data_IF_488814089045
#
_entry.id   IF_488814089045
#
_cell.length_a   1.000
_cell.length_b   1.000
_cell.length_c   1.000
_cell.angle_alpha   90.00
_cell.angle_beta   90.00
_cell.angle_gamma   90.00
#
_symmetry.space_group_name_H-M   'P 1'
#
loop_
_entity.id
_entity.type
_entity.pdbx_description
1 polymer ?
#
# COMPACT_ATOMS: atom_id res chain seq x y z
N UNK A 1 77.51 -25.94 -32.37
CA UNK A 1 79.10 -24.52 -31.93
C UNK A 1 78.43 -23.53 -31.52
N UNK A 2 78.92 -23.50 -30.26
CA UNK A 2 78.73 -22.01 -29.13
C UNK A 2 76.94 -21.74 -28.75
N UNK A 3 77.02 -21.91 -27.49
CA UNK A 3 76.24 -21.01 -26.46
C UNK A 3 76.29 -19.25 -26.70
N UNK A 4 74.97 -18.67 -26.93
CA UNK A 4 74.81 -17.93 -26.26
C UNK A 4 73.51 -17.36 -25.63
N UNK A 5 73.37 -17.36 -24.25
CA UNK A 5 72.36 -17.18 -23.51
C UNK A 5 71.66 -15.04 -24.25
N UNK A 6 70.80 -15.16 -23.98
CA UNK A 6 70.49 -13.62 -23.12
C UNK A 6 68.57 -13.75 -22.99
N UNK A 7 68.57 -13.69 -21.64
CA UNK A 7 67.17 -13.34 -21.24
C UNK A 7 66.91 -11.72 -20.55
N UNK A 8 65.84 -11.42 -20.39
CA UNK A 8 64.40 -11.40 -21.07
C UNK A 8 63.68 -9.86 -21.40
N UNK A 9 62.46 -9.65 -21.73
CA UNK A 9 61.65 -8.82 -21.57
C UNK A 9 60.22 -9.02 -22.03
N UNK A 10 59.17 -9.15 -21.25
CA UNK A 10 58.04 -8.45 -21.47
C UNK A 10 56.68 -9.02 -22.40
N UNK A 11 56.14 -10.00 -21.52
CA UNK A 11 54.27 -10.12 -21.70
C UNK A 11 54.05 -11.14 -21.23
N UNK A 12 53.18 -10.92 -19.89
CA UNK A 12 52.18 -11.12 -19.50
C UNK A 12 50.97 -11.45 -20.42
N UNK A 13 50.43 -12.49 -19.97
CA UNK A 13 48.93 -12.58 -20.06
C UNK A 13 48.14 -13.79 -19.73
N UNK A 14 47.91 -14.72 -18.85
CA UNK A 14 46.74 -15.77 -18.32
C UNK A 14 46.39 -15.65 -17.33
N UNK A 15 45.81 -15.30 -16.02
CA UNK A 15 45.21 -15.66 -15.53
C UNK A 15 43.33 -15.60 -15.43
N UNK A 16 43.10 -17.23 -16.35
CA UNK A 16 42.06 -17.23 -16.21
C UNK A 16 41.26 -17.13 -14.71
N UNK A 17 40.60 -15.96 -14.37
CA UNK A 17 39.96 -16.19 -13.29
C UNK A 17 38.41 -16.67 -13.75
N UNK A 18 38.33 -17.83 -12.68
CA UNK A 18 37.17 -18.34 -12.31
C UNK A 18 35.87 -17.43 -11.74
N UNK A 19 35.14 -17.12 -12.66
CA UNK A 19 33.94 -16.52 -12.49
C UNK A 19 32.78 -17.47 -11.82
N UNK A 20 32.97 -17.56 -10.64
CA UNK A 20 32.43 -18.76 -9.89
C UNK A 20 30.43 -17.68 -9.81
N UNK A 21 29.81 -18.09 -10.20
CA UNK A 21 29.14 -17.02 -9.98
C UNK A 21 27.91 -17.71 -9.47
N UNK A 22 27.79 -17.08 -8.60
CA UNK A 22 26.85 -17.03 -7.11
C UNK A 22 25.60 -16.51 -7.53
N UNK A 23 25.16 -17.44 -8.02
CA UNK A 23 23.22 -17.35 -8.10
C UNK A 23 22.51 -16.96 -6.81
N UNK A 24 22.92 -15.34 -6.51
CA UNK A 24 21.94 -15.50 -5.47
C UNK A 24 20.64 -15.98 -5.53
N UNK A 25 20.76 -16.88 -4.63
CA UNK A 25 19.23 -17.31 -4.51
C UNK A 25 18.61 -16.23 -3.55
N UNK A 26 17.20 -16.21 -4.61
CA UNK A 26 16.31 -15.20 -3.83
C UNK A 26 15.74 -15.92 -2.94
N UNK A 27 15.79 -15.58 -1.55
CA UNK A 27 15.30 -16.33 -0.26
C UNK A 27 14.15 -15.76 -0.22
N UNK A 28 13.49 -17.07 -0.73
CA UNK A 28 11.65 -16.47 -0.37
C UNK A 28 11.25 -15.87 1.14
N UNK A 29 11.15 -14.69 1.37
CA UNK A 29 10.62 -14.29 2.56
C UNK A 29 9.51 -15.55 2.91
N UNK A 30 9.64 -15.74 4.46
CA UNK A 30 8.38 -16.66 4.72
C UNK A 30 7.26 -16.02 4.69
N UNK A 31 6.14 -16.62 4.57
CA UNK A 31 4.43 -16.21 4.40
C UNK A 31 3.76 -15.75 5.36
N UNK A 32 3.26 -14.55 5.18
CA UNK A 32 2.27 -14.27 6.70
C UNK A 32 1.19 -14.66 6.30
N UNK A 33 0.98 -15.44 7.80
CA UNK A 33 -0.05 -15.94 8.29
C UNK A 33 -0.60 -14.36 9.54
N UNK A 34 -1.69 -13.72 8.19
CA UNK A 34 -2.05 -12.48 8.57
C UNK A 34 -3.44 -13.44 9.46
N UNK A 35 -4.43 -14.18 9.34
CA UNK A 35 -5.58 -14.93 9.94
C UNK A 35 -4.60 -16.68 10.07
N UNK A 36 -5.11 -17.03 11.20
CA UNK A 36 -5.08 -18.47 10.79
C UNK A 36 -6.08 -18.99 11.65
N UNK A 37 -6.74 -20.03 11.02
CA UNK A 37 -8.32 -21.12 11.90
C UNK A 37 -8.95 -19.71 12.79
N UNK A 38 -9.50 -18.75 11.88
CA UNK A 38 -10.07 -17.56 12.50
C UNK A 38 -9.70 -16.74 13.12
N UNK A 39 -8.25 -16.59 13.57
CA UNK A 39 -7.96 -16.00 14.43
C UNK A 39 -6.73 -15.24 14.10
N UNK A 40 -6.37 -14.42 14.63
CA UNK A 40 -5.14 -13.20 14.59
C UNK A 40 -4.92 -12.63 15.61
N UNK A 41 -2.93 -12.55 15.52
CA UNK A 41 -2.65 -11.49 16.67
C UNK A 41 -2.51 -10.18 16.55
N UNK A 42 -2.90 -9.82 14.95
CA UNK A 42 -2.74 -8.52 14.46
C UNK A 42 -3.48 -7.41 14.91
N UNK A 43 -3.13 -6.30 14.94
CA UNK A 43 -3.92 -5.01 15.26
C UNK A 43 -4.06 -4.22 14.21
N UNK A 44 -4.64 -3.47 13.75
CA UNK A 44 -4.68 -2.13 12.21
C UNK A 44 -4.31 -1.12 13.49
N UNK A 45 -3.12 -0.47 12.67
CA UNK A 45 -2.58 0.79 13.59
C UNK A 45 -3.24 1.92 12.59
N UNK A 46 -3.50 2.80 12.73
CA UNK A 46 -3.81 4.25 12.38
C UNK A 46 -2.31 5.65 12.89
N UNK A 47 -2.35 6.60 12.01
CA UNK A 47 -1.04 7.63 12.30
C UNK A 47 -1.21 8.25 13.95
N UNK A 48 -0.86 8.46 15.06
CA UNK A 48 -1.16 8.89 16.09
C UNK A 48 -1.73 10.28 15.51
N UNK A 49 -1.51 10.76 14.24
CA UNK A 49 -1.73 12.77 13.87
C UNK A 49 -1.67 12.37 12.23
N UNK A 50 -2.55 13.14 12.01
CA UNK A 50 -2.78 13.02 10.28
C UNK A 50 -2.91 14.94 10.15
N UNK A 51 -1.87 14.74 8.91
CA UNK A 51 -1.72 16.25 8.26
C UNK A 51 -3.11 17.28 8.22
N UNK A 52 -4.42 16.30 8.39
CA UNK A 52 -5.59 17.14 8.36
C UNK A 52 -6.68 16.36 8.71
N UNK A 53 -7.73 16.95 9.28
CA UNK A 53 -8.75 16.05 10.40
C UNK A 53 -9.84 15.26 9.65
N UNK A 54 -10.24 15.69 8.31
CA UNK A 54 -10.57 14.98 7.33
C UNK A 54 -10.26 13.75 6.73
N UNK A 55 -8.50 13.50 6.82
CA UNK A 55 -7.97 12.35 6.20
C UNK A 55 -8.19 11.35 7.57
N UNK A 56 -7.74 11.82 9.05
CA UNK A 56 -7.93 11.04 10.09
C UNK A 56 -9.35 10.37 9.87
N UNK A 57 -10.48 11.34 9.69
CA UNK A 57 -11.98 10.61 9.62
C UNK A 57 -11.79 9.29 8.47
N UNK A 58 -11.65 9.79 7.33
CA UNK A 58 -11.71 8.57 6.06
C UNK A 58 -10.50 7.77 6.32
N UNK A 59 -9.62 7.86 7.06
CA UNK A 59 -8.74 6.65 7.58
C UNK A 59 -9.56 5.53 8.97
N UNK A 60 -10.40 6.24 9.81
CA UNK A 60 -11.01 5.51 10.61
C UNK A 60 -12.14 4.27 10.04
N UNK A 61 -12.93 5.51 9.13
CA UNK A 61 -13.66 4.94 8.01
C UNK A 61 -13.05 3.59 7.93
N UNK A 62 -12.06 3.87 6.46
CA UNK A 62 -11.67 2.47 5.72
C UNK A 62 -10.94 1.51 7.13
N UNK A 63 -10.37 1.40 7.75
CA UNK A 63 -10.20 0.71 9.19
C UNK A 63 -11.37 0.02 9.43
N UNK A 64 -12.42 0.86 9.74
CA UNK A 64 -13.20 0.29 10.37
C UNK A 64 -13.77 -1.15 9.15
N UNK A 65 -14.12 -0.59 7.78
CA UNK A 65 -14.45 -1.19 6.48
C UNK A 65 -13.59 -2.77 6.95
N UNK A 66 -12.42 -1.97 6.73
CA UNK A 66 -11.00 -3.81 6.58
C UNK A 66 -11.68 -4.49 8.00
N UNK A 67 -11.23 -3.72 9.52
CA UNK A 67 -11.71 -4.50 10.21
C UNK A 67 -12.63 -5.54 10.81
N UNK A 68 -13.92 -4.59 9.77
CA UNK A 68 -15.51 -5.57 9.41
C UNK A 68 -15.62 -6.74 8.70
N UNK A 69 -14.55 -6.30 7.32
CA UNK A 69 -14.52 -7.57 6.36
C UNK A 69 -13.24 -8.39 6.81
N UNK A 70 -12.82 -8.55 7.31
CA UNK A 70 -11.76 -9.43 8.28
C UNK A 70 -12.45 -10.02 8.90
N UNK A 71 -13.41 -9.67 10.01
CA UNK A 71 -14.45 -10.14 11.47
C UNK A 71 -15.30 -10.65 10.22
N UNK A 72 -15.91 -10.78 9.46
CA UNK A 72 -16.87 -11.11 8.28
C UNK A 72 -16.25 -12.31 8.02
N UNK A 73 -15.40 -12.65 6.63
CA UNK A 73 -14.53 -13.42 5.74
C UNK A 73 -14.00 -14.59 6.67
N UNK A 74 -13.15 -14.21 7.83
CA UNK A 74 -12.51 -15.01 8.51
C UNK A 74 -13.01 -15.41 10.33
N UNK A 75 -13.49 -14.59 10.54
CA UNK A 75 -13.91 -14.68 11.90
C UNK A 75 -13.02 -14.15 12.41
N UNK A 76 -12.34 -12.98 12.31
CA UNK A 76 -10.79 -12.63 13.62
C UNK A 76 -11.06 -10.99 13.34
N UNK A 77 -11.69 -11.30 14.59
CA UNK A 77 -11.30 -9.32 15.37
C UNK A 77 -10.42 -8.60 15.22
N UNK A 78 -8.98 -7.92 14.42
CA UNK A 78 -8.03 -7.00 14.71
C UNK A 78 -8.74 -6.24 15.40
N UNK A 79 -7.94 -5.70 16.81
CA UNK A 79 -8.30 -4.37 17.00
C UNK A 79 -7.42 -2.87 16.54
N UNK A 80 -8.39 -2.13 16.18
CA UNK A 80 -7.89 -0.83 15.59
C UNK A 80 -7.34 0.14 16.31
N UNK A 81 -5.85 0.40 16.50
CA UNK A 81 -5.36 1.43 17.41
C UNK A 81 -4.58 2.50 17.01
N UNK A 82 -4.51 3.68 17.41
CA UNK A 82 -3.26 4.47 17.17
C UNK A 82 -1.89 3.69 17.39
N UNK A 83 -0.79 4.62 16.62
CA UNK A 83 0.36 3.98 16.71
C UNK A 83 1.19 4.13 17.85
N UNK A 84 0.68 5.46 18.82
CA UNK A 84 1.35 6.43 20.15
C UNK A 84 0.69 5.10 21.05
N UNK A 85 -0.18 4.24 20.91
CA UNK A 85 -0.54 3.29 21.63
C UNK A 85 -1.13 1.43 21.35
N UNK A 86 -0.29 1.41 20.24
CA UNK A 86 -0.33 0.10 19.93
C UNK A 86 0.52 -0.83 20.73
N UNK A 87 0.29 -2.21 20.80
CA UNK A 87 1.32 -3.05 21.31
C UNK A 87 2.00 -3.26 20.06
N UNK A 88 3.50 -3.00 21.11
CA UNK A 88 4.73 -3.41 19.96
C UNK A 88 5.51 -4.82 19.80
N UNK A 89 4.88 -5.60 20.45
CA UNK A 89 4.67 -7.32 20.87
C UNK A 89 4.04 -7.77 19.62
N UNK A 90 3.08 -6.94 19.21
CA UNK A 90 2.20 -7.75 17.96
C UNK A 90 2.04 -7.45 16.93
N UNK A 91 2.30 -8.26 15.67
CA UNK A 91 2.18 -7.71 14.58
C UNK A 91 1.38 -6.68 14.19
N UNK A 92 1.14 -5.87 12.76
CA UNK A 92 0.32 -5.12 12.52
C UNK A 92 0.21 -4.66 11.16
N UNK A 93 -0.71 -4.19 10.72
CA UNK A 93 -1.60 -3.82 9.57
C UNK A 93 -1.38 -2.14 9.91
N UNK A 94 -0.28 -1.46 9.20
CA UNK A 94 0.13 -0.33 9.33
C UNK A 94 -0.64 0.40 8.30
N UNK A 95 -1.71 1.43 8.16
CA UNK A 95 -2.25 2.12 7.14
C UNK A 95 -2.52 3.29 7.59
N UNK A 96 -2.29 4.34 6.40
CA UNK A 96 -1.62 5.72 6.33
C UNK A 96 -0.59 6.06 6.24
N UNK A 97 -0.56 7.65 6.61
CA UNK A 97 0.98 7.77 6.65
C UNK A 97 1.98 7.75 8.08
N UNK A 98 1.55 6.49 8.63
CA UNK A 98 2.07 6.33 10.03
C UNK A 98 3.47 6.60 10.24
N UNK A 99 4.17 7.05 11.27
CA UNK A 99 5.90 6.95 12.14
C UNK A 99 6.12 5.07 11.23
N UNK A 100 5.52 4.06 11.67
CA UNK A 100 5.94 2.51 11.21
C UNK A 100 6.25 2.54 9.70
N UNK A 101 5.39 3.21 9.14
CA UNK A 101 5.73 2.76 7.18
C UNK A 101 6.80 3.89 6.90
N UNK A 102 7.20 5.21 7.32
CA UNK A 102 8.36 6.17 7.16
C UNK A 102 9.70 5.33 7.74
N UNK A 103 9.40 4.97 8.92
CA UNK A 103 10.98 4.02 9.92
C UNK A 103 11.51 2.69 8.66
N UNK A 104 10.69 2.31 7.71
CA UNK A 104 11.33 1.14 6.52
C UNK A 104 11.47 1.98 5.16
N UNK A 105 11.40 3.05 5.64
CA UNK A 105 11.67 4.27 4.30
C UNK A 105 10.24 4.30 3.13
N UNK A 106 9.25 3.96 3.71
CA UNK A 106 7.91 4.21 2.87
C UNK A 106 7.87 5.91 3.04
N UNK A 107 7.92 6.38 1.63
CA UNK A 107 7.52 8.08 1.97
C UNK A 107 5.94 8.39 1.36
N UNK A 108 4.78 8.28 2.00
CA UNK A 108 3.89 8.97 1.73
C UNK A 108 3.55 9.73 0.57
N UNK A 109 4.55 11.22 0.78
CA UNK A 109 4.68 12.31 0.73
C UNK A 109 4.89 11.65 -1.15
N UNK A 110 5.85 11.37 -1.33
CA UNK A 110 6.37 10.99 -2.78
C UNK A 110 5.22 10.67 -3.63
N UNK A 111 4.18 10.05 -3.09
CA UNK A 111 3.26 9.24 -3.99
C UNK A 111 1.91 10.52 -4.52
N UNK A 112 1.43 10.31 -5.54
CA UNK A 112 0.63 11.54 -6.37
C UNK A 112 -0.68 10.91 -6.33
N UNK A 113 -1.37 11.78 -6.27
CA UNK A 113 -2.79 11.66 -6.13
C UNK A 113 -3.81 10.59 -5.57
N UNK A 114 -4.40 10.09 -5.90
CA UNK A 114 -4.84 8.49 -5.12
C UNK A 114 -3.38 7.13 -5.45
N UNK A 115 -2.49 7.59 -5.81
CA UNK A 115 -1.22 6.43 -5.12
C UNK A 115 -1.17 5.92 -4.43
N UNK A 116 -0.51 4.77 -4.66
CA UNK A 116 -0.18 3.90 -3.43
C UNK A 116 0.63 2.60 -3.19
N UNK A 117 0.92 1.86 -2.33
CA UNK A 117 1.66 0.61 -1.96
C UNK A 117 0.95 0.21 -1.35
N UNK A 118 0.72 -1.50 -1.41
CA UNK A 118 0.38 -2.83 -0.12
C UNK A 118 2.23 -2.96 -0.71
N UNK A 119 2.75 -3.44 1.25
CA UNK A 119 3.93 -3.44 1.47
C UNK A 119 4.05 -4.74 2.17
N UNK A 120 5.04 -5.82 2.37
CA UNK A 120 5.51 -6.63 3.75
C UNK A 120 6.72 -5.94 4.39
N UNK A 121 7.02 -5.81 5.59
CA UNK A 121 8.44 -6.04 5.71
C UNK A 121 8.26 -6.64 7.54
N UNK A 122 9.53 -7.65 7.53
CA UNK A 122 9.85 -8.13 8.63
C UNK A 122 7.86 -8.93 9.54
N UNK A 123 6.95 -9.46 8.78
CA UNK A 123 6.20 -10.01 9.09
C UNK A 123 4.84 -8.89 9.29
N UNK A 124 5.38 -7.51 9.15
CA UNK A 124 4.13 -6.23 8.89
C UNK A 124 3.80 -6.38 7.86
N UNK A 125 2.13 -5.51 7.63
CA UNK A 125 1.56 -5.57 6.48
C UNK A 125 1.60 -3.83 6.15
N UNK A 126 1.88 -3.17 5.47
CA UNK A 126 1.40 -1.50 5.14
C UNK A 126 0.95 -1.44 4.00
N UNK A 127 -0.04 -0.11 4.27
CA UNK A 127 -1.23 0.21 3.56
C UNK A 127 -0.96 1.99 3.54
N UNK A 128 -0.24 2.31 2.27
CA UNK A 128 0.26 3.71 2.49
C UNK A 128 0.14 4.38 1.06
N UNK A 129 -0.66 5.00 0.79
CA UNK A 129 -0.68 6.41 -0.10
C UNK A 129 -0.29 7.85 0.43
N UNK A 130 -0.88 8.26 -0.77
CA UNK A 130 -0.70 9.96 -1.08
C UNK A 130 -2.27 10.77 -0.06
N UNK A 131 -2.10 11.02 0.93
CA UNK A 131 -3.11 11.25 1.75
C UNK A 131 -3.02 13.26 2.00
N UNK A 132 -3.79 13.94 1.23
CA UNK A 132 -4.25 15.34 1.00
C UNK A 132 -5.28 15.58 0.92
N UNK A 133 -5.57 17.19 1.67
CA UNK A 133 -6.84 17.96 0.65
C UNK A 133 -6.39 18.30 -0.14
N UNK A 134 -7.12 18.04 -1.26
CA UNK A 134 -7.12 18.41 -2.68
C UNK A 134 -7.01 20.13 -2.98
N UNK A 135 -6.60 21.21 -1.89
CA UNK A 135 -7.00 22.28 -2.20
C UNK A 135 -6.03 22.78 -1.11
N UNK A 136 -5.17 22.16 -0.19
CA UNK A 136 -4.08 22.23 1.07
C UNK A 136 -5.27 22.57 2.14
N UNK A 137 -6.20 23.01 2.14
CA UNK A 137 -7.35 23.47 2.95
C UNK A 137 -7.57 22.65 4.56
N UNK A 138 -7.00 23.13 5.69
CA UNK A 138 -7.26 22.46 7.17
C UNK A 138 -8.38 22.53 7.67
N UNK A 139 -9.07 21.57 7.18
CA UNK A 139 -10.83 21.64 7.23
C UNK A 139 -11.20 19.95 7.14
N UNK A 140 -12.37 19.65 7.47
CA UNK A 140 -12.79 18.55 7.29
C UNK A 140 -14.18 19.16 6.06
N UNK A 141 -14.25 18.00 4.88
CA UNK A 141 -15.12 18.53 3.39
C UNK A 141 -15.19 16.79 3.39
N UNK A 142 -15.81 16.96 2.32
CA UNK A 142 -16.43 15.96 1.39
C UNK A 142 -15.26 14.91 1.27
N UNK A 143 -14.72 13.81 0.92
CA UNK A 143 -13.86 12.69 0.50
C UNK A 143 -13.54 13.16 -0.88
N UNK A 144 -14.71 13.45 -1.67
CA UNK A 144 -14.13 13.88 -2.97
C UNK A 144 -13.31 15.11 -3.44
N UNK A 145 -13.02 15.65 -2.22
CA UNK A 145 -12.21 17.11 -2.09
C UNK A 145 -10.50 16.72 -1.60
N UNK A 146 -10.73 15.54 -1.08
CA UNK A 146 -9.41 14.85 -1.08
C UNK A 146 -8.55 13.82 -1.96
N UNK A 147 -7.28 14.14 -1.65
CA UNK A 147 -6.31 12.45 -2.38
C UNK A 147 -6.16 11.94 -1.11
N UNK A 148 -7.24 10.58 -1.19
CA UNK A 148 -7.36 9.11 -0.32
C UNK A 148 -6.43 7.86 -0.58
N UNK A 149 -5.66 8.23 -1.30
CA UNK A 149 -4.40 6.96 -1.26
C UNK A 149 -4.17 5.73 -0.54
N UNK A 150 -4.02 6.40 0.92
CA UNK A 150 -4.03 5.20 1.94
C UNK A 150 -5.13 4.28 2.02
N UNK A 151 -6.28 5.07 1.81
CA UNK A 151 -7.94 4.73 2.03
C UNK A 151 -7.64 2.96 0.51
N UNK A 152 -7.46 3.87 -0.61
CA UNK A 152 -7.76 3.13 -1.76
C UNK A 152 -6.44 1.86 -2.01
N UNK A 153 -5.52 2.18 -1.38
CA UNK A 153 -4.71 1.15 -1.09
C UNK A 153 -5.18 0.27 -0.27
N UNK A 154 -5.83 0.66 0.74
CA UNK A 154 -6.62 -0.67 1.61
C UNK A 154 -8.01 -0.93 1.21
N UNK A 155 -8.75 -0.65 0.19
CA UNK A 155 -9.90 -1.08 -0.33
C UNK A 155 -9.18 -1.99 -1.55
N UNK A 156 -8.02 -1.96 -2.27
CA UNK A 156 -7.41 -2.56 -2.96
C UNK A 156 -6.92 -3.66 -2.69
N UNK A 157 -6.16 -3.60 -1.14
CA UNK A 157 -5.98 -4.72 -0.07
C UNK A 157 -6.71 -5.99 0.03
N UNK A 158 -8.27 -5.34 0.53
CA UNK A 158 -9.08 -5.97 0.76
C UNK A 158 -9.94 -6.57 -0.31
N UNK A 159 -9.76 -5.78 -1.57
CA UNK A 159 -10.53 -7.04 -2.80
C UNK A 159 -9.25 -8.10 -3.10
N UNK A 160 -7.90 -7.26 -3.09
CA UNK A 160 -7.44 -8.57 -4.05
C UNK A 160 -6.73 -9.63 -2.97
N UNK A 161 -6.42 -9.21 -1.12
CA UNK A 161 -6.18 -10.04 -0.34
C UNK A 161 -7.22 -11.10 0.39
N UNK A 162 -8.30 -10.47 0.18
CA UNK A 162 -9.48 -10.42 1.29
C UNK A 162 -10.72 -11.21 0.82
N UNK A 163 -10.77 -11.00 -0.97
CA UNK A 163 -12.08 -11.26 -1.83
C UNK A 163 -13.10 -10.56 -1.31
N UNK A 164 -13.05 -9.09 -0.86
CA UNK A 164 -14.07 -8.09 -0.60
C UNK A 164 -14.59 -8.02 -2.13
N UNK A 165 -15.90 -7.56 -2.37
CA UNK A 165 -16.37 -7.03 -3.27
C UNK A 165 -17.23 -5.59 -2.74
N UNK A 166 -17.30 -4.48 -3.68
CA UNK A 166 -17.73 -3.42 -3.50
C UNK A 166 -18.85 -3.02 -4.42
N UNK A 167 -20.16 -3.63 -4.28
CA UNK A 167 -20.72 -3.70 -5.46
C UNK A 167 -22.28 -2.74 -5.70
N UNK A 168 -22.37 -2.41 -4.49
CA UNK A 168 -23.55 -1.35 -4.21
C UNK A 168 -23.18 -0.12 -3.30
N UNK A 169 -23.84 0.82 -3.26
CA UNK A 169 -23.28 1.84 -1.97
C UNK A 169 -24.27 0.94 -0.89
N UNK A 170 -23.32 1.86 0.70
CA UNK A 170 -23.59 1.38 1.86
C UNK A 170 -23.23 -0.02 2.24
N UNK A 171 -22.87 -0.21 3.24
CA UNK A 171 -23.02 -1.57 4.19
C UNK A 171 -23.45 -2.78 3.03
N UNK A 172 -24.71 -2.44 3.24
CA UNK A 172 -25.25 -3.88 2.13
C UNK A 172 -24.70 -4.60 0.83
N UNK A 173 -23.78 -3.02 0.17
CA UNK A 173 -23.36 -3.71 -0.85
C UNK A 173 -21.80 -3.92 -1.02
N UNK A 174 -21.36 -4.28 0.38
CA UNK A 174 -20.17 -5.00 0.36
C UNK A 174 -20.23 -6.55 0.96
N UNK A 175 -19.75 -7.17 -0.28
CA UNK A 175 -19.67 -9.29 0.13
C UNK A 175 -18.34 -9.12 -0.06
N UNK A 176 -18.11 -9.76 1.22
CA UNK A 176 -17.01 -10.85 2.00
C UNK A 176 -16.58 -12.09 1.64
N UNK A 177 -15.67 -12.95 1.05
CA UNK A 177 -15.10 -14.07 1.10
C UNK A 177 -15.24 -14.76 1.94
N UNK A 178 -15.99 -15.69 2.33
CA UNK A 178 -15.58 -16.78 3.57
C UNK A 178 -14.17 -16.98 3.52
N UNK A 179 -13.40 -17.26 4.49
CA UNK A 179 -11.83 -17.51 4.57
C UNK A 179 -11.40 -17.52 5.73
N UNK A 180 -11.36 -18.66 6.53
CA UNK A 180 -10.71 -18.44 7.95
C UNK A 180 -8.86 -18.29 8.39
N UNK A 181 -8.49 -18.56 7.04
CA UNK A 181 -6.82 -19.17 7.16
C UNK A 181 -6.03 -18.13 5.58
N UNK A 182 -6.08 -16.73 5.96
CA UNK A 182 -5.53 -15.35 5.03
C UNK A 182 -3.73 -15.81 5.44
N UNK A 183 -3.22 -15.73 4.06
CA UNK A 183 -1.69 -15.82 4.08
C UNK A 183 -1.63 -14.96 2.98
N UNK A 184 -0.49 -14.08 3.29
CA UNK A 184 -0.24 -13.13 2.13
C UNK A 184 1.73 -13.15 1.65
N UNK A 185 2.36 -12.76 0.78
CA UNK A 185 3.33 -13.07 0.39
C UNK A 185 4.23 -12.64 1.12
N UNK A 186 5.19 -13.14 1.57
CA UNK A 186 6.16 -12.52 2.55
C UNK A 186 6.80 -11.17 2.36
N UNK A 187 7.27 -11.07 1.18
CA UNK A 187 7.79 -9.80 0.47
C UNK A 187 6.88 -9.32 -0.53
N UNK A 188 5.39 -9.22 0.02
CA UNK A 188 4.88 -8.36 -0.61
C UNK A 188 4.92 -7.12 -1.12
N UNK A 189 4.80 -6.52 -2.31
CA UNK A 189 5.22 -5.55 -2.75
C UNK A 189 4.05 -5.22 -4.11
N UNK A 190 3.10 -4.08 -4.18
CA UNK A 190 2.30 -4.02 -4.94
C UNK A 190 2.00 -2.53 -4.95
N UNK A 191 1.92 -1.69 -6.37
CA UNK A 191 1.88 -0.81 -6.50
C UNK A 191 0.39 -0.66 -6.57
N UNK A 192 -0.04 0.52 -5.82
CA UNK A 192 -1.76 0.66 -6.27
C UNK A 192 -1.65 2.23 -6.93
N UNK A 193 -2.24 2.21 -8.65
CA UNK A 193 -2.13 3.06 -9.33
C UNK A 193 -3.36 3.32 -9.92
N UNK A 194 -4.53 3.96 -9.69
CA UNK A 194 -5.59 3.94 -10.39
C UNK A 194 -5.54 4.71 -11.46
N UNK A 195 -5.74 3.75 -12.66
CA UNK A 195 -5.58 3.88 -14.18
C UNK A 195 -6.63 5.33 -14.48
N UNK A 196 -7.85 5.54 -13.56
CA UNK A 196 -9.21 7.19 -14.20
C UNK A 196 -8.71 7.09 -12.75
N UNK A 197 -8.16 8.60 -12.80
CA UNK A 197 -8.18 9.31 -11.27
C UNK A 197 -9.15 10.44 -11.74
N UNK A 198 -9.68 10.76 -12.66
CA UNK A 198 -10.98 11.31 -12.81
C UNK A 198 -12.12 10.82 -13.69
N UNK A 199 -13.06 10.28 -12.46
CA UNK A 199 -14.13 9.55 -12.37
C UNK A 199 -15.55 10.00 -11.72
N UNK A 200 -16.94 10.60 -11.69
CA UNK A 200 -17.31 10.49 -11.10
C UNK A 200 -18.51 8.82 -10.43
N UNK A 201 -18.86 8.94 -9.52
CA UNK A 201 -19.26 7.62 -9.04
C UNK A 201 -20.12 8.22 -8.21
N UNK A 202 -20.67 7.34 -7.38
CA UNK A 202 -21.99 7.69 -6.31
C UNK A 202 -21.78 8.53 -4.85
N UNK A 203 -22.30 8.87 -3.88
CA UNK A 203 -21.77 10.12 -2.86
C UNK A 203 -20.93 9.04 -1.78
N UNK A 204 -21.02 7.56 -2.43
CA UNK A 204 -20.60 6.79 -0.94
C UNK A 204 -19.19 6.67 -1.12
N UNK A 205 -18.58 7.02 0.14
CA UNK A 205 -16.95 6.99 0.06
C UNK A 205 -16.62 5.51 -0.67
N UNK A 206 -16.50 4.56 0.23
CA UNK A 206 -15.97 3.00 0.14
C UNK A 206 -16.43 2.49 -1.42
N UNK A 207 -17.71 2.42 -1.49
CA UNK A 207 -18.06 2.35 -3.42
C UNK A 207 -17.06 2.88 -4.24
N UNK A 208 -16.92 4.51 -4.05
CA UNK A 208 -16.57 5.13 -4.80
C UNK A 208 -15.03 5.17 -4.90
N UNK A 209 -14.54 4.60 -3.78
CA UNK A 209 -12.93 4.07 -3.79
C UNK A 209 -12.82 3.33 -4.56
N UNK A 210 -13.58 1.87 -4.52
CA UNK A 210 -13.50 0.66 -4.89
C UNK A 210 -13.49 0.66 -7.11
N UNK A 211 -15.04 1.60 -6.83
CA UNK A 211 -14.93 1.42 -8.30
C UNK A 211 -14.08 2.69 -8.96
N UNK A 212 -12.84 3.04 -8.82
CA UNK A 212 -12.51 4.21 -9.08
C UNK A 212 -12.99 5.58 -9.47
N UNK A 213 -14.15 6.06 -8.49
CA UNK A 213 -14.89 7.05 -8.54
C UNK A 213 -14.30 8.01 -7.72
N UNK A 214 -12.89 8.18 -8.40
CA UNK A 214 -11.95 9.44 -7.97
C UNK A 214 -11.91 10.76 -7.54
N UNK A 215 -13.34 11.52 -8.46
CA UNK A 215 -13.50 12.80 -8.20
C UNK A 215 -13.96 13.23 -9.50
N UNK A 216 -13.66 14.34 -9.37
CA UNK A 216 -14.18 15.52 -10.88
C UNK A 216 -12.99 16.00 -10.94
N UNK A 217 -12.43 15.82 -12.38
CA UNK A 217 -11.73 16.47 -13.42
C UNK A 217 -11.54 18.03 -13.67
N UNK A 218 -10.80 18.88 -13.12
CA UNK A 218 -11.12 20.21 -13.28
C UNK A 218 -10.43 20.12 -15.14
N UNK A 219 -11.58 20.94 -16.18
CA UNK A 219 -10.93 21.21 -17.21
C UNK A 219 -10.97 22.81 -17.32
N UNK A 220 -9.96 23.68 -17.56
CA UNK A 220 -10.05 24.99 -18.34
C UNK A 220 -10.58 25.27 -19.85
N UNK A 221 -11.49 25.54 -19.98
CA UNK A 221 -12.00 26.74 -21.08
C UNK A 221 -11.68 28.08 -21.50
N UNK A 222 -10.77 27.72 -22.16
CA UNK A 222 -10.18 29.02 -22.97
C UNK A 222 -10.14 29.24 -24.47
N UNK A 223 -10.76 29.87 -25.24
CA UNK A 223 -11.28 30.12 -26.70
C UNK A 223 -12.06 29.23 -27.47
N UNK A 224 -12.29 28.10 -26.40
CA UNK A 224 -12.94 27.15 -27.42
C UNK A 224 -12.11 25.55 -27.10
N UNK A 225 -10.81 25.89 -26.49
CA UNK A 225 -9.75 24.86 -26.42
C UNK A 225 -10.44 24.27 -24.89
N UNK A 226 -10.14 23.28 -24.76
CA UNK A 226 -9.92 22.31 -23.05
C UNK A 226 -8.48 22.16 -22.55
N UNK A 227 -8.38 22.67 -21.51
CA UNK A 227 -7.09 22.65 -20.97
C UNK A 227 -7.33 21.36 -19.66
N UNK A 228 -6.22 20.80 -19.36
CA UNK A 228 -6.16 20.24 -18.11
C UNK A 228 -5.36 20.73 -17.27
N UNK A 229 -6.28 20.94 -15.65
CA UNK A 229 -5.35 21.72 -14.51
C UNK A 229 -3.99 21.24 -14.63
N UNK A 230 -2.75 22.15 -14.79
CA UNK A 230 -1.49 21.43 -14.77
C UNK A 230 -1.45 21.22 -12.76
#
# INVERSE_FOLDING_TARGET
>A
MKLHRFLPCAAMLAFLAGCCSTICKVQDAPEIALVKDGQSAYQIVLPAQTPNPGIDLYLKEVAQCLQNSLQEGSGALLPIVSEDKMSAEKPYISLGGTALARNIGLCPEKFQDYNGCIMSDRGNVYLIGHDAHGQGLDKRDHFSRYFLGSAKTAVVFMEDYLGVRFLLPGKNGISVKKNASITLPGNLKRCVKPQLIYASSSQDFLYSLANNGLGRGGFHLYGGHSYYSA
#
